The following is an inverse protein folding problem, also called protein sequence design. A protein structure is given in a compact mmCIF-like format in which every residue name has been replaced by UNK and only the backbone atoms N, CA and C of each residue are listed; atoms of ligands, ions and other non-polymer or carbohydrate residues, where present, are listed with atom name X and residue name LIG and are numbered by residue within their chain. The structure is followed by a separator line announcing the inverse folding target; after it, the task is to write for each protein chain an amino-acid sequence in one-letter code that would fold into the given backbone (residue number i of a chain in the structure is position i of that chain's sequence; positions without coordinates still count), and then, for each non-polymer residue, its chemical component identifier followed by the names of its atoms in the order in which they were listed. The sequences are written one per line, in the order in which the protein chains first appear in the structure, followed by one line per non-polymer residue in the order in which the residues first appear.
data_IF_850063454027
#
_entry.id   IF_850063454027
#
_cell.length_a   1.000
_cell.length_b   1.000
_cell.length_c   1.000
_cell.angle_alpha   90.00
_cell.angle_beta   90.00
_cell.angle_gamma   90.00
#
_symmetry.space_group_name_H-M   'P 1'
#
loop_
_entity.id
_entity.type
_entity.pdbx_description
1 polymer ?
#
# COMPACT_ATOMS: atom_id res chain seq x y z
N UNK A 1 -40.25 1.48 -16.64
CA UNK A 1 -39.43 0.90 -14.93
C UNK A 1 -39.32 -0.63 -15.48
N UNK A 2 -38.56 -0.31 -16.17
CA UNK A 2 -38.04 -2.10 -16.95
C UNK A 2 -36.70 -2.62 -16.28
N UNK A 3 -36.84 -3.12 -15.39
CA UNK A 3 -35.05 -3.77 -14.81
C UNK A 3 -34.52 -4.51 -15.43
N UNK A 4 -33.66 -4.02 -15.51
CA UNK A 4 -32.41 -4.71 -16.94
C UNK A 4 -31.82 -5.61 -16.57
N UNK A 5 -31.56 -7.17 -17.74
CA UNK A 5 -31.41 -8.50 -17.42
C UNK A 5 -29.86 -8.73 -17.04
N UNK A 6 -29.08 -7.87 -17.40
CA UNK A 6 -27.96 -7.78 -17.33
C UNK A 6 -27.46 -8.52 -16.00
N UNK A 7 -27.87 -7.89 -15.18
CA UNK A 7 -27.46 -7.28 -13.84
C UNK A 7 -27.56 -8.71 -13.32
N UNK A 8 -28.71 -9.44 -13.08
CA UNK A 8 -29.24 -10.80 -12.65
C UNK A 8 -28.02 -11.88 -13.05
N UNK A 9 -27.89 -12.25 -14.47
CA UNK A 9 -26.82 -13.00 -14.69
C UNK A 9 -25.57 -12.57 -14.22
N UNK A 10 -24.66 -11.25 -13.80
CA UNK A 10 -23.36 -10.94 -13.23
C UNK A 10 -23.62 -11.32 -11.67
N UNK A 11 -24.88 -11.37 -10.85
CA UNK A 11 -24.88 -12.31 -9.33
C UNK A 11 -24.64 -13.60 -9.36
N UNK A 12 -24.98 -14.28 -10.80
CA UNK A 12 -25.36 -15.40 -10.56
C UNK A 12 -23.72 -16.10 -10.64
N UNK A 13 -22.95 -15.29 -11.22
CA UNK A 13 -21.46 -16.12 -11.83
C UNK A 13 -20.29 -15.50 -10.60
N UNK A 14 -21.12 -14.18 -9.78
CA UNK A 14 -19.91 -14.47 -8.40
C UNK A 14 -20.46 -15.21 -7.58
N UNK A 15 -21.54 -15.89 -7.05
CA UNK A 15 -21.84 -16.41 -6.06
C UNK A 15 -21.39 -18.34 -6.18
N UNK A 16 -21.21 -18.46 -7.45
CA UNK A 16 -20.82 -19.64 -8.32
C UNK A 16 -19.00 -19.90 -7.92
N UNK A 17 -18.54 -18.55 -7.94
CA UNK A 17 -17.37 -18.68 -7.70
C UNK A 17 -16.57 -18.81 -6.09
N UNK A 18 -17.38 -18.83 -5.43
CA UNK A 18 -16.92 -18.41 -4.00
C UNK A 18 -17.38 -19.61 -3.13
N UNK A 19 -18.73 -20.19 -3.60
CA UNK A 19 -18.69 -21.90 -2.80
C UNK A 19 -17.39 -22.51 -3.56
N UNK A 20 -16.51 -22.36 -4.53
CA UNK A 20 -15.72 -23.43 -4.81
C UNK A 20 -14.12 -23.09 -4.08
N UNK A 21 -14.58 -21.91 -3.15
CA UNK A 21 -13.07 -21.38 -2.41
C UNK A 21 -12.79 -22.35 -0.68
N UNK A 22 -13.86 -22.46 -0.26
CA UNK A 22 -14.48 -23.15 0.82
C UNK A 22 -14.05 -24.65 1.19
N UNK A 23 -14.19 -24.92 0.30
CA UNK A 23 -13.55 -26.86 0.34
C UNK A 23 -12.41 -26.87 0.12
N UNK A 24 -11.45 -26.92 1.18
CA UNK A 24 -10.01 -27.66 1.02
C UNK A 24 -10.26 -28.33 2.64
N UNK A 25 -10.63 -28.76 3.34
CA UNK A 25 -10.60 -29.67 4.87
C UNK A 25 -10.15 -30.23 4.73
N UNK A 26 -8.80 -31.08 4.01
CA UNK A 26 -8.01 -31.70 4.06
C UNK A 26 -8.12 -32.95 5.45
N UNK A 27 -9.22 -33.56 5.52
CA UNK A 27 -9.78 -34.64 6.50
C UNK A 27 -8.10 -35.58 7.18
N UNK A 28 -7.40 -35.05 8.42
CA UNK A 28 -6.10 -35.29 8.79
C UNK A 28 -6.88 -36.76 9.47
N UNK A 29 -6.60 -38.03 8.94
CA UNK A 29 -6.96 -39.03 10.07
C UNK A 29 -5.79 -39.62 10.51
N UNK A 30 -6.13 -39.00 11.75
CA UNK A 30 -5.28 -39.79 12.66
C UNK A 30 -5.72 -41.38 13.39
N UNK A 31 -4.56 -42.55 12.94
CA UNK A 31 -4.89 -43.65 12.93
C UNK A 31 -4.37 -43.96 14.48
N UNK A 32 -4.51 -44.39 15.60
CA UNK A 32 -3.95 -44.70 17.05
C UNK A 32 -4.01 -46.14 16.84
N UNK A 33 -2.59 -46.51 16.54
CA UNK A 33 -2.26 -48.13 17.02
C UNK A 33 -1.49 -47.93 18.12
N UNK A 34 -2.10 -48.55 19.18
CA UNK A 34 -1.12 -49.01 20.24
C UNK A 34 0.01 -49.30 20.08
N UNK A 35 0.81 -48.87 21.11
CA UNK A 35 2.33 -49.32 20.92
C UNK A 35 3.52 -48.36 21.95
N UNK A 36 3.65 -49.04 22.90
CA UNK A 36 4.19 -48.38 23.82
C UNK A 36 5.85 -48.31 23.40
N UNK A 37 6.65 -46.85 23.19
CA UNK A 37 8.32 -46.71 22.94
C UNK A 37 8.34 -45.67 23.45
N UNK A 38 8.96 -45.11 23.87
CA UNK A 38 9.44 -43.94 24.32
C UNK A 38 10.57 -43.34 23.02
N UNK A 39 9.93 -42.37 22.31
CA UNK A 39 11.15 -41.28 21.50
C UNK A 39 11.16 -40.27 21.72
N UNK A 40 12.14 -39.43 22.15
CA UNK A 40 12.26 -38.08 22.44
C UNK A 40 11.96 -37.13 21.12
N UNK A 41 10.87 -36.17 21.28
CA UNK A 41 10.06 -35.42 20.20
C UNK A 41 10.99 -34.01 20.03
N UNK A 42 11.88 -34.34 19.36
CA UNK A 42 13.02 -32.73 18.93
C UNK A 42 11.58 -31.92 18.15
N UNK A 43 11.16 -30.79 19.02
CA UNK A 43 10.61 -29.81 18.87
C UNK A 43 10.82 -28.67 17.90
N UNK A 44 11.09 -29.17 16.51
CA UNK A 44 11.63 -28.02 15.41
C UNK A 44 10.54 -26.96 15.09
N UNK A 45 10.59 -25.90 16.10
CA UNK A 45 9.81 -24.93 15.76
C UNK A 45 9.86 -24.13 14.65
N UNK A 46 9.48 -24.73 13.06
CA UNK A 46 8.88 -24.12 12.26
C UNK A 46 8.08 -22.40 12.53
N UNK A 47 8.99 -21.39 12.58
CA UNK A 47 8.36 -20.27 12.95
C UNK A 47 7.79 -19.95 11.41
N UNK A 48 6.28 -19.52 11.40
CA UNK A 48 6.18 -19.08 10.04
C UNK A 48 7.00 -17.68 9.86
N UNK A 49 7.40 -17.66 8.43
CA UNK A 49 7.81 -17.08 7.70
C UNK A 49 6.81 -16.21 6.92
N UNK A 50 6.33 -14.81 8.10
CA UNK A 50 5.22 -14.10 7.20
C UNK A 50 5.83 -13.51 5.82
N UNK A 51 5.92 -14.39 4.61
CA UNK A 51 5.81 -13.75 3.33
C UNK A 51 5.25 -12.63 3.50
N UNK A 52 5.92 -11.42 3.21
CA UNK A 52 5.26 -10.36 2.85
C UNK A 52 4.45 -10.30 1.34
N UNK A 53 3.41 -10.17 1.61
CA UNK A 53 2.78 -10.14 0.05
C UNK A 53 3.14 -8.71 -0.49
N UNK A 54 4.09 -8.48 -1.19
CA UNK A 54 4.22 -7.48 -1.84
C UNK A 54 3.22 -6.63 -2.50
N UNK A 55 1.74 -6.59 -1.85
CA UNK A 55 1.09 -4.80 -2.26
C UNK A 55 1.83 -3.49 -1.59
N UNK A 56 3.52 -3.54 -2.16
CA UNK A 56 4.38 -2.63 -1.58
C UNK A 56 3.88 -1.91 -0.87
N UNK A 57 2.95 -0.58 -1.39
CA UNK A 57 2.63 0.72 -1.40
C UNK A 57 2.02 1.06 -0.13
N UNK A 58 0.10 0.04 -0.70
CA UNK A 58 -1.09 -0.04 -0.71
C UNK A 58 -1.31 0.19 0.80
N UNK A 59 -1.73 1.35 1.54
CA UNK A 59 -2.02 1.72 2.88
C UNK A 59 -1.83 2.75 3.19
N UNK A 60 -1.91 3.37 4.60
CA UNK A 60 -1.73 4.60 5.17
C UNK A 60 -0.38 4.97 5.57
N UNK A 61 0.27 6.10 5.38
CA UNK A 61 1.29 5.92 6.11
C UNK A 61 1.73 7.60 6.74
N UNK A 62 2.59 7.59 7.61
CA UNK A 62 2.54 9.08 8.03
C UNK A 62 4.30 9.29 8.50
N UNK A 63 4.79 10.83 8.47
CA UNK A 63 6.15 10.89 8.76
C UNK A 63 6.58 11.95 8.41
N UNK A 64 7.68 12.90 8.76
CA UNK A 64 8.19 14.18 8.48
C UNK A 64 8.57 14.11 7.19
N UNK A 65 9.44 15.76 7.00
CA UNK A 65 10.18 15.93 6.22
C UNK A 65 10.57 17.43 6.36
N UNK A 66 10.83 17.67 5.06
CA UNK A 66 11.80 19.15 4.56
C UNK A 66 11.26 19.95 3.10
N UNK A 67 10.48 20.76 3.28
CA UNK A 67 10.18 21.53 2.22
C UNK A 67 10.79 22.53 2.08
N UNK A 68 11.49 22.83 0.56
CA UNK A 68 12.06 23.92 0.01
C UNK A 68 11.21 24.45 -0.87
N UNK A 69 11.23 25.91 -0.97
CA UNK A 69 10.11 26.30 -1.66
C UNK A 69 10.73 27.07 -2.87
N UNK A 70 10.38 27.34 -4.09
CA UNK A 70 11.15 28.35 -5.01
C UNK A 70 11.70 29.39 -4.49
N UNK A 71 11.85 30.17 -3.58
CA UNK A 71 12.38 31.39 -3.16
C UNK A 71 13.69 31.00 -2.20
N UNK A 72 13.81 29.59 -2.12
CA UNK A 72 14.97 29.03 -1.19
C UNK A 72 14.27 28.48 0.29
N UNK A 73 13.67 29.29 0.47
CA UNK A 73 13.11 29.49 2.33
C UNK A 73 12.62 27.74 2.49
N UNK A 74 12.96 26.99 3.76
CA UNK A 74 12.96 26.00 4.29
C UNK A 74 11.99 25.54 4.91
N UNK A 75 11.01 24.79 4.89
CA UNK A 75 10.27 24.31 6.06
C UNK A 75 10.14 22.56 6.77
N UNK A 76 9.97 22.57 8.07
CA UNK A 76 9.70 21.32 8.45
C UNK A 76 8.41 21.03 8.15
N UNK A 77 7.78 19.89 7.64
CA UNK A 77 6.77 19.47 7.49
C UNK A 77 6.32 18.08 7.70
N UNK A 78 4.69 17.89 8.09
CA UNK A 78 4.48 16.82 8.76
C UNK A 78 3.54 16.66 7.30
N UNK A 79 3.69 14.60 7.00
CA UNK A 79 2.71 14.92 6.00
C UNK A 79 2.05 12.81 6.58
N UNK A 80 0.82 12.57 5.81
CA UNK A 80 -0.44 11.78 6.26
C UNK A 80 -0.22 11.47 4.66
N UNK A 81 -0.50 10.15 4.18
CA UNK A 81 -0.85 9.63 2.95
C UNK A 81 -1.66 8.17 3.28
N UNK A 82 -1.97 8.29 2.12
CA UNK A 82 -3.19 7.09 1.74
C UNK A 82 -2.73 6.25 0.74
N UNK A 83 -3.05 4.91 -0.12
CA UNK A 83 -2.34 4.91 -1.49
C UNK A 83 -3.22 3.77 -1.14
N UNK A 84 -3.89 3.61 -2.79
CA UNK A 84 -4.76 2.33 -3.00
C UNK A 84 -4.41 1.90 -4.40
N UNK A 85 -4.59 0.89 -4.59
CA UNK A 85 -4.28 0.33 -5.85
C UNK A 85 -5.24 0.53 -7.29
N UNK A 86 -4.84 1.51 -8.27
CA UNK A 86 -5.38 1.88 -9.14
C UNK A 86 -4.82 0.55 -10.45
N UNK A 87 -5.31 -0.52 -9.83
CA UNK A 87 -4.73 -2.13 -10.76
C UNK A 87 -3.52 -1.74 -11.46
N UNK A 88 -3.11 -3.13 -11.80
CA UNK A 88 -1.76 -3.41 -12.16
C UNK A 88 -0.95 -3.32 -11.26
N UNK A 89 0.32 -1.95 -12.11
CA UNK A 89 1.50 -1.71 -11.02
C UNK A 89 0.98 -0.11 -10.36
N UNK A 90 -0.08 0.48 -10.47
CA UNK A 90 -0.54 1.98 -10.32
C UNK A 90 -1.31 1.65 -9.08
N UNK A 91 -0.74 3.02 -8.65
CA UNK A 91 -1.69 3.15 -7.30
C UNK A 91 -1.93 4.78 -7.21
N UNK A 92 -3.28 5.02 -6.76
CA UNK A 92 -3.81 6.65 -6.58
C UNK A 92 -3.32 6.65 -5.48
N UNK A 93 -2.57 8.03 -4.76
CA UNK A 93 -2.55 8.58 -3.58
C UNK A 93 -3.29 9.68 -3.23
N UNK A 94 -3.67 9.95 -2.20
CA UNK A 94 -3.95 11.26 -1.03
C UNK A 94 -3.40 11.76 -0.35
N UNK A 95 -2.85 12.64 -0.15
CA UNK A 95 -1.66 13.21 1.02
C UNK A 95 -2.30 14.71 1.53
N UNK A 96 -1.90 14.49 2.68
CA UNK A 96 -1.63 15.92 3.26
C UNK A 96 -0.53 16.15 3.91
N UNK A 97 -0.20 17.11 4.22
CA UNK A 97 1.00 17.87 4.77
C UNK A 97 0.84 19.29 5.36
N UNK A 98 1.99 19.52 6.53
CA UNK A 98 1.41 20.67 7.15
C UNK A 98 2.77 20.98 7.59
N UNK A 99 3.06 22.29 7.31
CA UNK A 99 4.11 23.01 8.03
C UNK A 99 3.79 24.32 9.03
N UNK A 100 4.32 24.53 9.56
CA UNK A 100 4.22 25.99 10.31
C UNK A 100 3.01 26.94 10.02
N UNK A 101 3.63 27.05 8.66
CA UNK A 101 3.32 28.02 7.53
C UNK A 101 1.82 27.63 7.33
N UNK A 102 1.24 26.91 6.32
CA UNK A 102 0.57 25.83 5.82
C UNK A 102 0.04 24.40 5.78
N UNK A 103 -0.99 24.62 5.43
CA UNK A 103 -1.71 22.64 5.52
C UNK A 103 -1.81 22.85 3.85
N UNK A 104 -1.44 21.96 3.27
CA UNK A 104 -1.89 21.42 1.61
C UNK A 104 -2.39 20.04 1.80
N UNK A 105 -3.49 19.88 0.77
CA UNK A 105 -3.75 18.68 0.45
C UNK A 105 -3.59 18.27 -1.37
N UNK A 106 -2.69 17.32 -1.51
CA UNK A 106 -2.47 16.82 -2.64
C UNK A 106 -3.09 15.17 -3.61
N UNK A 107 -3.11 14.68 -4.58
CA UNK A 107 -3.49 13.76 -5.10
C UNK A 107 -2.06 13.02 -5.78
N UNK A 108 -1.88 12.27 -6.19
CA UNK A 108 -0.74 11.41 -7.00
C UNK A 108 -1.19 10.36 -7.68
N UNK A 109 -0.79 10.17 -8.68
CA UNK A 109 -0.79 8.83 -9.52
C UNK A 109 0.79 8.07 -9.54
N UNK A 110 1.15 7.11 -9.01
CA UNK A 110 2.36 6.40 -9.16
C UNK A 110 2.59 4.92 -9.78
N UNK A 111 2.99 4.80 -10.23
CA UNK A 111 3.70 3.39 -10.42
C UNK A 111 5.02 2.89 -10.26
N UNK A 112 4.32 1.46 -10.68
CA UNK A 112 6.41 1.08 -9.62
C UNK A 112 7.02 0.85 -11.15
N UNK A 113 8.45 1.24 -10.82
CA UNK A 113 9.33 1.33 -12.10
C UNK A 113 10.15 -0.06 -11.60
N UNK A 114 10.53 0.09 -10.39
CA UNK A 114 11.43 -1.45 -9.83
C UNK A 114 10.66 -2.07 -9.03
N UNK A 115 10.99 -2.94 -8.29
CA UNK A 115 10.27 -3.47 -7.30
C UNK A 115 10.45 -2.92 -5.81
N UNK A 116 11.13 -2.03 -5.72
CA UNK A 116 10.84 -1.14 -4.71
C UNK A 116 10.61 0.25 -5.42
N UNK A 117 11.17 0.41 -6.14
CA UNK A 117 10.81 2.28 -6.61
C UNK A 117 9.88 2.57 -7.53
N UNK A 118 8.94 3.46 -7.16
CA UNK A 118 8.01 3.86 -7.41
C UNK A 118 7.86 5.48 -8.34
N UNK A 119 7.35 5.78 -9.25
CA UNK A 119 7.21 7.26 -9.73
C UNK A 119 6.25 7.75 -10.53
N UNK A 120 5.79 8.65 -10.35
CA UNK A 120 4.65 9.57 -11.23
C UNK A 120 4.17 10.81 -11.29
N UNK A 121 3.00 11.37 -10.93
CA UNK A 121 2.79 13.36 -10.82
C UNK A 121 2.09 13.50 -9.77
N UNK A 122 2.21 14.30 -9.04
CA UNK A 122 1.04 15.23 -8.46
C UNK A 122 0.60 16.19 -8.74
N UNK A 123 -0.55 16.58 -7.83
CA UNK A 123 -1.38 17.49 -8.30
C UNK A 123 -1.91 18.07 -6.91
N UNK A 124 -1.26 19.79 -6.90
CA UNK A 124 -1.91 20.53 -5.46
C UNK A 124 -2.78 21.12 -6.07
N UNK A 125 -4.16 21.11 -5.64
CA UNK A 125 -5.29 21.69 -6.16
C UNK A 125 -5.52 22.83 -5.59
N UNK A 126 -4.96 23.38 -4.45
CA UNK A 126 -4.94 24.83 -3.79
C UNK A 126 -3.78 25.61 -4.47
N UNK A 127 -3.28 25.44 -4.99
CA UNK A 127 -1.99 25.79 -5.36
C UNK A 127 -1.80 25.61 -7.41
N UNK A 128 -2.76 24.89 -7.54
CA UNK A 128 -2.93 24.45 -9.07
C UNK A 128 -1.41 23.69 -9.65
N UNK A 129 -0.60 23.54 -9.26
CA UNK A 129 0.77 23.04 -8.81
C UNK A 129 0.82 21.46 -9.41
N UNK A 130 1.37 21.11 -10.25
CA UNK A 130 1.26 19.41 -10.94
C UNK A 130 3.12 19.90 -10.56
N UNK A 131 3.52 18.13 -10.08
CA UNK A 131 4.94 18.11 -10.24
C UNK A 131 5.26 16.51 -10.27
N UNK A 132 6.25 16.40 -10.05
CA UNK A 132 6.81 14.45 -9.79
C UNK A 132 7.32 14.12 -8.69
N UNK A 133 6.17 12.89 -8.88
CA UNK A 133 6.86 12.24 -7.39
C UNK A 133 8.00 10.78 -7.47
N UNK A 134 9.06 10.61 -6.91
CA UNK A 134 9.68 9.49 -6.70
C UNK A 134 9.61 8.89 -5.29
N UNK A 135 9.59 7.43 -4.99
CA UNK A 135 9.29 7.06 -3.81
C UNK A 135 10.05 6.03 -3.56
N UNK A 136 11.22 5.43 -2.71
CA UNK A 136 11.98 4.37 -2.20
C UNK A 136 11.17 3.96 -1.18
N UNK A 137 11.03 2.47 -1.41
CA UNK A 137 10.14 1.80 -0.51
C UNK A 137 11.43 0.81 0.07
N UNK A 138 11.11 0.61 1.43
CA UNK A 138 11.90 -0.57 2.39
C UNK A 138 11.44 -1.34 3.70
N UNK A 139 10.41 -2.24 3.08
CA UNK A 139 9.96 -2.54 4.51
C UNK A 139 8.65 -1.75 4.52
N UNK A 140 8.57 -1.51 6.00
CA UNK A 140 7.57 -0.41 6.27
C UNK A 140 7.31 1.30 6.23
N UNK A 141 9.04 1.51 5.48
CA UNK A 141 9.31 2.49 5.55
C UNK A 141 9.74 3.24 4.18
N UNK A 142 9.28 4.49 3.79
CA UNK A 142 9.20 5.01 2.49
C UNK A 142 9.87 6.04 2.77
N UNK A 143 10.93 6.37 2.07
CA UNK A 143 11.35 7.61 1.42
C UNK A 143 10.50 8.58 0.24
N UNK A 144 9.96 9.40 0.27
CA UNK A 144 9.26 10.50 -0.85
C UNK A 144 10.04 11.49 -1.27
N UNK A 145 10.29 11.69 -2.63
CA UNK A 145 10.46 12.75 -3.28
C UNK A 145 9.53 13.29 -3.96
N UNK A 146 9.59 14.95 -4.05
CA UNK A 146 8.50 15.88 -4.43
C UNK A 146 9.22 16.73 -5.13
N UNK A 147 9.10 17.35 -6.54
CA UNK A 147 9.70 18.23 -7.09
C UNK A 147 8.79 18.63 -8.28
N UNK A 148 8.68 20.02 -8.37
CA UNK A 148 7.88 21.16 -9.40
C UNK A 148 8.00 22.50 -9.59
N UNK A 149 7.69 23.51 -9.82
CA UNK A 149 7.84 24.48 -10.08
C UNK A 149 7.81 25.23 -8.79
N UNK A 150 6.98 24.76 -7.84
CA UNK A 150 6.69 25.58 -6.56
C UNK A 150 7.81 25.32 -5.55
N UNK A 151 8.90 24.14 -6.06
CA UNK A 151 9.83 23.83 -5.31
C UNK A 151 9.90 22.09 -4.93
N UNK A 152 10.97 21.65 -3.71
CA UNK A 152 10.76 20.34 -3.80
C UNK A 152 10.79 20.07 -2.10
N UNK A 153 10.40 18.66 -1.81
CA UNK A 153 10.24 17.99 -0.82
C UNK A 153 10.86 16.48 -0.93
N UNK A 154 11.55 16.28 0.66
CA UNK A 154 11.59 14.81 0.80
C UNK A 154 10.74 14.24 2.29
N UNK A 155 10.49 13.39 2.11
CA UNK A 155 10.08 12.64 3.21
C UNK A 155 10.25 11.34 3.61
N UNK A 156 10.60 11.46 4.71
CA UNK A 156 10.78 10.07 5.43
C UNK A 156 9.42 9.64 6.14
N UNK A 157 8.58 8.39 5.80
CA UNK A 157 7.14 7.78 5.82
C UNK A 157 7.53 6.74 6.39
N UNK A 158 6.49 6.10 7.73
CA UNK A 158 6.32 4.84 8.03
C UNK A 158 5.09 4.73 7.70
N UNK A 159 4.68 3.29 7.83
CA UNK A 159 3.68 2.71 7.42
C UNK A 159 2.97 2.66 8.69
N UNK A 160 1.50 3.13 9.16
CA UNK A 160 0.40 3.11 10.10
C UNK A 160 0.18 1.81 10.23
#
# INVERSE_FOLDING_TARGET
MTRDPGMAAMERSMSARVAKLMSNTTAIRIATLTGASAILAAFLTVAPVKAAVAGELVGTWSGTGTVTLANGAREKARCRASYISAGGRTYAMSATCATAAAKVSQTAIVSQNTKNRFGGTFYNPEFGVTGRIRIILSGARQTVYLSGSSGHATFNMHRR
#
